data_IF_502046058670
#
_entry.id   IF_502046058670
#
_cell.length_a   1.000
_cell.length_b   1.000
_cell.length_c   1.000
_cell.angle_alpha   90.00
_cell.angle_beta   90.00
_cell.angle_gamma   90.00
#
_symmetry.space_group_name_H-M   'P 1'
#
loop_
_entity.id
_entity.type
_entity.pdbx_description
1 polymer ?
#
# COMPACT_ATOMS: atom_id res chain seq x y z
N UNK A 1 -10.86 50.30 -10.81
CA UNK A 1 -11.39 49.28 -10.06
C UNK A 1 -10.46 47.83 -9.90
N UNK A 2 -9.79 47.43 -8.90
CA UNK A 2 -9.02 45.98 -8.76
C UNK A 2 -9.32 45.16 -9.05
N UNK A 3 -9.21 44.18 -10.53
CA UNK A 3 -10.11 43.03 -10.25
C UNK A 3 -9.08 41.63 -9.13
N UNK A 4 -10.45 41.81 -8.54
CA UNK A 4 -10.08 40.23 -7.65
C UNK A 4 -10.17 38.74 -8.15
N UNK A 5 -8.70 38.06 -8.93
CA UNK A 5 -9.20 37.17 -9.44
C UNK A 5 -8.62 35.72 -8.75
N UNK A 6 -9.63 34.86 -8.11
CA UNK A 6 -9.68 33.92 -7.26
C UNK A 6 -10.19 32.82 -8.30
N UNK A 7 -9.54 31.79 -8.65
CA UNK A 7 -9.80 30.67 -9.52
C UNK A 7 -10.01 29.14 -8.30
N UNK A 8 -11.12 28.06 -8.36
CA UNK A 8 -10.60 27.27 -7.82
C UNK A 8 -11.09 25.75 -8.37
N UNK A 9 -9.92 25.06 -8.94
CA UNK A 9 -10.24 23.83 -9.44
C UNK A 9 -9.78 22.56 -8.35
N UNK A 10 -10.86 21.81 -9.26
CA UNK A 10 -10.57 20.11 -8.84
C UNK A 10 -9.71 19.68 -9.39
N UNK A 11 -8.86 18.64 -8.91
CA UNK A 11 -8.03 17.90 -9.46
C UNK A 11 -8.00 16.41 -9.45
N UNK A 12 -8.15 16.12 -8.43
CA UNK A 12 -8.58 14.91 -8.20
C UNK A 12 -10.22 15.03 -6.84
N UNK A 13 -10.87 14.21 -6.07
CA UNK A 13 -11.83 13.50 -5.30
C UNK A 13 -10.84 13.94 -3.77
N UNK A 14 -11.27 15.08 -3.56
CA UNK A 14 -10.83 15.45 -2.16
C UNK A 14 -9.90 16.09 -2.30
N UNK A 15 -9.54 16.52 -3.46
CA UNK A 15 -8.28 17.46 -3.23
C UNK A 15 -8.51 18.91 -4.49
N UNK A 16 -8.56 20.33 -3.94
CA UNK A 16 -9.07 21.38 -4.28
C UNK A 16 -7.77 22.31 -4.46
N UNK A 17 -7.09 23.37 -5.91
CA UNK A 17 -6.11 24.25 -5.65
C UNK A 17 -6.89 25.72 -5.78
N UNK A 18 -6.92 26.00 -4.68
CA UNK A 18 -7.18 27.49 -4.48
C UNK A 18 -6.12 28.35 -4.81
N UNK A 19 -6.20 29.21 -6.24
CA UNK A 19 -5.60 30.46 -6.79
C UNK A 19 -5.97 31.69 -6.61
N UNK A 20 -5.22 32.69 -6.08
CA UNK A 20 -5.38 34.03 -5.90
C UNK A 20 -4.52 35.21 -6.27
N UNK A 21 -4.38 35.83 -6.37
CA UNK A 21 -3.69 37.48 -6.55
C UNK A 21 -2.01 37.51 -5.62
N UNK A 22 -2.50 36.54 -4.35
CA UNK A 22 -1.34 36.75 -3.92
C UNK A 22 -1.06 35.66 -2.83
N UNK A 23 -1.51 34.80 -3.44
CA UNK A 23 -1.21 33.03 -2.47
C UNK A 23 -2.14 31.79 -3.26
N UNK A 24 -1.20 30.79 -3.74
CA UNK A 24 -1.43 29.58 -3.93
C UNK A 24 -1.92 29.17 -2.69
N UNK A 25 -3.22 28.20 -2.70
CA UNK A 25 -3.23 26.77 -1.48
C UNK A 25 -3.95 25.35 -2.00
N UNK A 26 -3.73 24.33 -1.59
CA UNK A 26 -3.96 23.02 -1.68
C UNK A 26 -4.73 23.03 -0.60
N UNK A 27 -6.14 22.37 -0.68
CA UNK A 27 -6.66 21.84 0.14
C UNK A 27 -6.86 20.19 -0.28
N UNK A 28 -6.90 19.15 0.96
CA UNK A 28 -6.55 18.14 0.72
C UNK A 28 -7.75 17.13 2.08
N UNK A 29 -8.71 16.61 1.40
CA UNK A 29 -9.75 15.52 2.24
C UNK A 29 -10.93 15.88 1.74
N UNK A 30 -11.95 15.28 2.37
CA UNK A 30 -13.24 14.64 2.00
C UNK A 30 -14.10 15.94 1.84
N UNK A 31 -15.27 16.32 1.22
CA UNK A 31 -16.07 17.33 2.03
C UNK A 31 -16.42 17.43 3.67
N UNK A 32 -16.55 18.73 4.07
CA UNK A 32 -16.76 18.67 5.35
C UNK A 32 -15.29 19.10 6.29
N UNK A 33 -13.72 17.96 6.23
CA UNK A 33 -13.03 18.05 6.48
C UNK A 33 -11.53 18.19 5.80
N UNK A 34 -11.15 19.38 5.71
CA UNK A 34 -9.80 19.49 5.22
C UNK A 34 -8.78 20.12 6.00
N UNK A 35 -7.35 20.04 5.10
CA UNK A 35 -6.12 20.28 5.47
C UNK A 35 -5.41 21.27 4.22
N UNK A 36 -5.67 22.33 4.51
CA UNK A 36 -5.00 24.09 3.86
C UNK A 36 -3.56 24.10 4.04
N UNK A 37 -2.68 24.03 3.14
CA UNK A 37 -1.52 24.67 2.88
C UNK A 37 -0.92 25.42 1.94
N UNK A 38 -0.93 26.71 2.49
CA UNK A 38 -0.98 27.66 1.41
C UNK A 38 0.91 28.27 0.71
N UNK A 39 0.89 29.11 -0.09
CA UNK A 39 2.56 29.10 -0.53
C UNK A 39 3.06 30.53 0.66
N UNK A 40 2.00 31.03 1.21
CA UNK A 40 2.66 31.72 2.08
C UNK A 40 3.14 31.31 3.69
N UNK A 41 3.02 29.78 3.56
CA UNK A 41 3.25 29.06 4.65
C UNK A 41 2.46 28.92 5.98
N UNK A 42 1.15 29.51 5.87
CA UNK A 42 0.01 29.35 6.64
C UNK A 42 -1.18 27.93 6.26
N UNK A 43 -0.88 26.95 7.38
CA UNK A 43 -1.17 26.12 6.97
C UNK A 43 -2.54 25.71 8.43
N UNK A 44 -3.71 25.20 8.03
CA UNK A 44 -5.31 25.31 8.08
C UNK A 44 -5.91 24.09 7.99
N UNK A 45 -6.23 23.34 9.70
CA UNK A 45 -7.22 22.37 9.99
C UNK A 45 -8.57 23.04 9.79
N UNK A 46 -9.82 22.46 8.88
CA UNK A 46 -10.39 22.92 8.96
C UNK A 46 -11.88 21.55 8.77
N UNK A 47 -12.99 21.62 9.42
CA UNK A 47 -13.77 20.44 10.09
C UNK A 47 -15.09 21.49 9.85
N UNK A 48 -16.63 20.80 8.98
CA UNK A 48 -17.36 21.43 9.16
C UNK A 48 -18.67 20.41 8.52
N UNK A 49 -19.49 20.12 9.62
CA UNK A 49 -20.70 19.57 9.32
C UNK A 49 -21.53 19.69 8.19
N UNK A 50 -21.58 19.51 7.24
CA UNK A 50 -22.87 20.01 6.06
C UNK A 50 -24.04 19.84 6.71
N UNK A 51 -24.67 21.04 6.20
CA UNK A 51 -25.95 21.62 6.15
C UNK A 51 -26.52 22.07 7.69
N UNK A 52 -25.19 22.25 8.57
CA UNK A 52 -25.56 22.83 9.57
C UNK A 52 -25.43 24.00 9.89
N UNK A 53 -24.23 24.79 9.06
CA UNK A 53 -23.81 25.63 9.00
C UNK A 53 -22.63 25.91 10.26
N UNK A 54 -22.11 24.77 11.17
CA UNK A 54 -21.28 24.56 12.27
C UNK A 54 -19.79 24.25 11.44
N UNK A 55 -19.02 24.66 11.26
CA UNK A 55 -17.72 24.70 11.09
C UNK A 55 -16.13 25.25 12.03
N UNK A 56 -15.79 24.47 12.27
CA UNK A 56 -14.38 24.77 12.90
C UNK A 56 -13.53 24.70 12.53
N UNK A 57 -12.16 25.42 12.12
CA UNK A 57 -10.99 25.52 11.82
C UNK A 57 -9.79 26.22 12.70
N UNK A 58 -9.06 25.50 12.44
CA UNK A 58 -7.77 25.93 13.40
C UNK A 58 -6.16 26.26 12.85
N UNK A 59 -5.67 27.40 13.09
CA UNK A 59 -3.94 27.70 12.68
C UNK A 59 -3.57 26.71 13.07
N UNK A 60 -2.55 25.98 12.30
CA UNK A 60 -1.79 25.32 12.61
C UNK A 60 -0.36 26.15 12.56
N UNK A 61 -0.23 26.51 13.62
CA UNK A 61 1.03 27.43 14.00
C UNK A 61 2.19 26.51 14.58
N UNK A 62 3.33 26.11 14.19
CA UNK A 62 4.25 25.96 15.18
C UNK A 62 5.03 26.69 16.14
N UNK A 63 4.23 26.21 17.59
CA UNK A 63 4.63 26.93 18.40
C UNK A 63 6.56 27.04 18.52
N UNK A 64 6.93 28.17 18.29
CA UNK A 64 8.44 28.88 18.66
C UNK A 64 8.41 28.34 20.27
N UNK A 65 9.13 27.41 21.29
CA UNK A 65 9.33 27.63 22.75
C UNK A 65 10.07 28.82 22.66
N UNK A 66 10.08 29.96 23.29
CA UNK A 66 10.88 30.87 23.75
C UNK A 66 11.31 30.60 24.61
N UNK A 67 12.62 29.83 25.28
CA UNK A 67 13.43 30.12 26.47
C UNK A 67 12.81 31.57 27.35
N UNK A 68 12.82 31.72 28.94
CA UNK A 68 13.22 32.70 29.53
C UNK A 68 13.99 33.48 29.45
N UNK A 69 13.78 34.63 28.80
CA UNK A 69 14.75 36.04 28.97
C UNK A 69 15.48 36.12 29.98
N UNK A 70 16.66 36.50 29.80
CA UNK A 70 17.88 37.47 30.82
C UNK A 70 17.87 38.98 29.85
N UNK A 71 17.95 40.21 30.42
CA UNK A 71 17.61 41.05 30.12
C UNK A 71 18.65 42.09 29.47
N UNK A 72 18.10 43.08 27.95
CA UNK A 72 18.02 43.52 27.12
C UNK A 72 19.48 44.60 27.48
N UNK A 73 20.17 44.58 26.81
CA UNK A 73 20.77 45.97 25.87
C UNK A 73 20.37 46.66 24.83
N UNK A 74 20.30 47.71 24.67
CA UNK A 74 19.68 47.87 23.16
C UNK A 74 21.37 49.12 22.80
N UNK A 75 21.68 48.73 21.62
CA UNK A 75 22.24 49.87 20.97
C UNK A 75 21.94 49.45 19.49
N UNK A 76 21.33 50.10 18.36
CA UNK A 76 21.48 51.25 18.12
C UNK A 76 22.29 51.03 16.65
N UNK A 77 21.35 50.84 16.08
CA UNK A 77 21.48 51.13 14.67
C UNK A 77 22.52 51.99 14.22
N UNK A 78 23.43 51.42 12.66
CA UNK A 78 23.44 52.16 11.48
C UNK A 78 23.54 51.31 10.71
N UNK A 79 23.48 52.16 9.47
CA UNK A 79 23.08 51.75 7.60
C UNK A 79 24.15 52.00 6.66
N UNK A 80 24.02 51.61 5.48
CA UNK A 80 24.90 51.64 4.43
C UNK A 80 26.00 51.19 4.05
N UNK A 81 26.97 51.51 2.41
CA UNK A 81 26.51 50.49 1.71
C UNK A 81 27.53 50.11 0.69
N UNK A 82 27.37 49.61 -0.53
CA UNK A 82 27.65 49.60 -1.49
C UNK A 82 29.37 49.74 -2.20
N UNK A 83 30.04 48.18 -2.73
CA UNK A 83 31.07 48.93 -3.47
C UNK A 83 31.28 47.43 -4.57
N UNK A 84 30.78 46.97 -5.84
CA UNK A 84 31.74 47.20 -7.23
C UNK A 84 33.24 46.60 -6.98
N UNK A 85 33.47 45.73 -7.78
CA UNK A 85 34.16 45.01 -8.57
C UNK A 85 35.83 45.27 -9.06
N UNK A 86 36.80 45.01 -9.72
CA UNK A 86 36.73 44.03 -10.88
C UNK A 86 38.14 42.77 -11.02
N UNK A 87 37.42 42.23 -11.85
CA UNK A 87 38.19 41.07 -12.25
C UNK A 87 39.62 40.65 -12.55
N UNK A 88 40.47 39.72 -12.41
CA UNK A 88 42.05 39.49 -13.36
C UNK A 88 41.84 37.93 -13.85
N UNK A 89 42.40 37.62 -14.69
CA UNK A 89 42.57 36.33 -15.85
C UNK A 89 44.25 36.01 -15.18
N UNK A 90 44.39 34.91 -15.97
CA UNK A 90 45.49 34.20 -16.07
C UNK A 90 45.59 32.86 -17.01
N UNK A 91 46.24 32.40 -17.61
CA UNK A 91 46.41 30.86 -18.58
C UNK A 91 47.31 30.83 -18.44
N UNK A 92 47.38 29.14 -18.78
CA UNK A 92 48.50 28.86 -19.31
C UNK A 92 49.92 28.06 -18.75
N UNK A 93 50.21 26.91 -18.81
CA UNK A 93 50.52 26.27 -19.45
C UNK A 93 51.28 24.55 -19.25
N UNK A 94 50.71 23.71 -19.89
CA UNK A 94 52.16 22.11 -20.47
C UNK A 94 53.37 21.67 -19.58
N UNK A 95 53.35 20.59 -20.21
CA UNK A 95 54.13 19.73 -20.03
C UNK A 95 53.84 18.38 -19.62
N UNK A 96 54.09 17.50 -20.29
CA UNK A 96 54.68 16.07 -21.12
C UNK A 96 55.23 15.33 -19.84
N UNK A 97 55.75 13.65 -20.41
CA UNK A 97 55.39 12.95 -21.16
C UNK A 97 55.94 11.41 -21.04
N UNK A 98 55.93 10.41 -21.71
CA UNK A 98 56.50 9.63 -22.05
C UNK A 98 56.56 7.95 -20.82
N UNK A 99 56.13 7.03 -21.04
CA UNK A 99 56.64 6.31 -21.86
C UNK A 99 57.80 4.87 -21.21
N UNK A 100 57.59 3.76 -20.48
CA UNK A 100 58.15 2.41 -21.10
C UNK A 100 57.88 1.06 -20.50
N UNK A 101 57.74 0.13 -21.04
CA UNK A 101 57.34 -1.33 -20.78
C UNK A 101 58.05 -1.84 -19.62
N UNK A 102 57.41 -2.99 -19.47
CA UNK A 102 57.92 -4.35 -19.21
C UNK A 102 57.39 -5.53 -18.79
N UNK A 103 57.22 -6.30 -19.38
CA UNK A 103 57.13 -8.06 -18.72
C UNK A 103 58.73 -8.27 -19.43
N UNK A 104 59.01 -9.78 -18.76
CA UNK A 104 58.31 -10.87 -18.40
C UNK A 104 58.32 -11.90 -16.96
N UNK A 105 57.42 -12.84 -17.04
CA UNK A 105 57.72 -14.45 -16.69
C UNK A 105 58.82 -14.80 -15.88
N UNK A 106 58.94 -15.50 -14.65
CA UNK A 106 59.18 -17.22 -14.88
C UNK A 106 58.59 -18.00 -14.04
N UNK A 107 58.73 -19.13 -14.50
CA UNK A 107 57.66 -20.43 -14.28
C UNK A 107 59.04 -20.99 -13.20
N UNK A 108 58.36 -22.22 -12.35
CA UNK A 108 58.94 -23.97 -12.15
C UNK A 108 58.64 -24.02 -10.73
N UNK A 109 57.85 -24.90 -10.51
CA UNK A 109 57.80 -26.53 -10.65
C UNK A 109 58.25 -27.42 -10.02
N UNK A 110 58.05 -28.78 -9.36
CA UNK A 110 58.26 -29.87 -8.79
C UNK A 110 58.55 -29.75 -6.92
N UNK A 111 58.22 -31.25 -6.52
CA UNK A 111 57.24 -31.98 -6.54
C UNK A 111 57.01 -32.59 -5.35
N UNK A 112 56.12 -33.43 -4.98
CA UNK A 112 56.21 -35.17 -4.27
C UNK A 112 56.52 -34.89 -2.63
N UNK A 113 55.36 -35.27 -1.91
CA UNK A 113 56.10 -36.15 -1.19
C UNK A 113 54.89 -36.76 0.37
N UNK A 114 54.23 -37.62 0.27
CA UNK A 114 53.69 -38.23 1.34
C UNK A 114 52.96 -38.16 2.22
N UNK A 115 51.30 -38.58 2.66
CA UNK A 115 50.67 -39.33 3.80
C UNK A 115 51.43 -40.42 4.59
N UNK A 116 51.07 -40.59 5.67
CA UNK A 116 49.83 -40.62 6.14
C UNK A 116 49.51 -40.39 8.07
N UNK A 117 48.55 -40.31 8.84
CA UNK A 117 48.16 -40.75 9.86
C UNK A 117 47.12 -40.27 10.97
N UNK A 118 46.37 -40.56 11.50
CA UNK A 118 45.66 -40.56 13.03
C UNK A 118 44.74 -39.28 13.33
N UNK A 119 43.68 -39.39 14.18
CA UNK A 119 43.61 -38.53 14.75
C UNK A 119 41.87 -38.25 15.05
N UNK A 120 40.85 -39.09 15.16
CA UNK A 120 39.45 -38.96 15.37
C UNK A 120 39.75 -39.22 17.01
N UNK A 121 38.67 -38.18 18.20
CA UNK A 121 38.63 -38.22 19.22
C UNK A 121 37.49 -36.94 18.93
N UNK A 122 36.34 -36.69 19.61
CA UNK A 122 35.59 -37.85 20.82
C UNK A 122 34.24 -37.59 20.97
N UNK A 123 33.69 -38.41 21.98
CA UNK A 123 31.94 -39.33 21.94
C UNK A 123 30.68 -38.35 22.21
N UNK A 124 30.03 -39.81 21.82
CA UNK A 124 29.06 -40.08 22.37
C UNK A 124 28.87 -40.29 23.71
N UNK A 125 27.41 -40.18 24.47
CA UNK A 125 26.98 -41.02 25.84
C UNK A 125 25.67 -40.10 26.49
N UNK A 126 24.50 -40.79 25.81
CA UNK A 126 23.21 -40.97 26.99
C UNK A 126 23.48 -41.86 28.15
N UNK A 127 22.43 -42.73 28.64
CA UNK A 127 21.59 -41.67 29.94
C UNK A 127 20.90 -42.20 30.85
N UNK A 128 20.28 -42.04 32.02
CA UNK A 128 19.17 -43.42 32.75
C UNK A 128 19.11 -42.78 34.53
N UNK A 129 18.08 -42.29 34.75
CA UNK A 129 17.18 -42.75 35.63
C UNK A 129 17.28 -43.22 37.23
N UNK A 130 16.86 -42.15 38.05
CA UNK A 130 16.06 -43.04 39.34
C UNK A 130 15.22 -42.00 40.48
N UNK A 131 14.14 -42.10 40.44
CA UNK A 131 13.40 -41.38 41.56
C UNK A 131 13.57 -41.73 42.84
N UNK A 132 13.32 -41.45 44.39
CA UNK A 132 11.62 -40.89 44.76
C UNK A 132 11.36 -40.01 45.32
N UNK A 133 9.84 -40.05 45.31
CA UNK A 133 9.25 -39.48 46.47
C UNK A 133 9.02 -39.08 48.07
N UNK A 134 8.52 -38.07 48.84
CA UNK A 134 7.03 -38.48 49.17
C UNK A 134 6.06 -37.25 49.45
N UNK A 135 4.94 -37.18 48.93
CA UNK A 135 4.18 -36.30 49.39
C UNK A 135 3.77 -36.77 51.12
N UNK A 136 2.90 -36.31 52.00
CA UNK A 136 1.52 -35.05 51.00
C UNK A 136 0.98 -34.37 52.16
N UNK A 137 0.39 -33.27 52.04
CA UNK A 137 -0.88 -32.36 52.59
C UNK A 137 -1.42 -31.32 51.29
N UNK A 138 -2.18 -31.31 50.38
CA UNK A 138 -3.63 -31.34 51.12
C UNK A 138 -3.65 -29.41 51.92
N UNK A 139 -3.98 -28.76 50.31
CA UNK A 139 -5.09 -27.75 50.89
C UNK A 139 -5.86 -27.07 49.64
N UNK A 140 -6.77 -27.72 49.83
CA UNK A 140 -8.28 -27.29 49.05
C UNK A 140 -8.74 -26.01 47.83
N UNK A 141 -9.28 -26.79 47.04
CA UNK A 141 -10.36 -26.17 46.05
C UNK A 141 -11.27 -25.28 47.00
N UNK A 142 -10.93 -24.02 46.40
CA UNK A 142 -12.04 -23.03 46.40
C UNK A 142 -12.39 -22.63 45.64
N UNK A 143 -14.04 -23.55 45.41
CA UNK A 143 -14.80 -23.16 44.25
C UNK A 143 -15.66 -22.05 45.05
N UNK A 144 -16.00 -20.81 44.07
CA UNK A 144 -17.16 -20.12 44.41
C UNK A 144 -16.84 -18.88 42.93
N UNK A 145 -18.05 -18.71 42.68
CA UNK A 145 -19.18 -18.72 42.02
C UNK A 145 -19.65 -18.87 40.76
N UNK A 146 -20.53 -19.35 40.28
CA UNK A 146 -20.99 -19.66 39.17
C UNK A 146 -21.05 -17.92 37.89
N UNK A 147 -20.22 -17.58 37.50
CA UNK A 147 -20.34 -15.70 36.55
C UNK A 147 -21.43 -16.65 35.45
N UNK A 148 -23.04 -15.95 35.93
CA UNK A 148 -23.75 -16.52 35.21
C UNK A 148 -23.92 -16.31 33.77
N UNK A 149 -23.65 -17.51 33.11
CA UNK A 149 -23.41 -17.05 31.71
C UNK A 149 -24.62 -16.77 30.66
N UNK A 150 -24.79 -16.10 31.02
CA UNK A 150 -26.21 -15.13 29.55
C UNK A 150 -25.49 -14.84 28.63
N UNK A 151 -25.83 -15.97 28.06
CA UNK A 151 -25.76 -15.78 26.43
C UNK A 151 -26.50 -14.93 25.71
N UNK A 152 -25.82 -13.35 25.50
CA UNK A 152 -26.76 -12.60 24.96
C UNK A 152 -26.46 -12.05 23.43
N UNK A 153 -27.59 -12.59 22.77
CA UNK A 153 -27.32 -11.91 21.51
C UNK A 153 -27.30 -10.82 20.81
N UNK A 154 -25.67 -10.30 20.45
CA UNK A 154 -25.59 -8.81 20.70
C UNK A 154 -25.49 -8.39 18.38
N UNK A 155 -25.57 -7.26 18.43
CA UNK A 155 -25.58 -6.76 17.41
C UNK A 155 -24.13 -5.77 16.76
N UNK A 156 -23.35 -6.35 15.49
CA UNK A 156 -22.17 -5.61 15.06
C UNK A 156 -23.09 -4.12 14.57
N UNK A 157 -22.81 -2.96 14.91
CA UNK A 157 -23.26 -1.89 14.85
C UNK A 157 -22.09 -0.85 13.54
N UNK A 158 -20.70 -1.49 13.26
CA UNK A 158 -19.89 -1.68 12.45
C UNK A 158 -19.30 -2.66 11.89
N UNK A 159 -18.45 -2.69 10.31
CA UNK A 159 -17.74 -3.99 10.27
C UNK A 159 -16.62 -3.49 11.29
N UNK A 160 -16.66 -4.75 12.47
CA UNK A 160 -15.96 -4.66 13.76
C UNK A 160 -14.89 -6.40 13.60
N UNK A 161 -13.58 -6.11 14.41
CA UNK A 161 -12.58 -6.84 14.17
C UNK A 161 -13.04 -8.03 15.22
N UNK A 162 -13.08 -9.47 14.75
CA UNK A 162 -12.91 -10.33 15.83
C UNK A 162 -11.41 -10.46 16.16
N UNK A 163 -11.38 -10.81 17.58
CA UNK A 163 -9.60 -10.70 18.09
C UNK A 163 -9.21 -12.01 18.72
N UNK A 164 -7.87 -12.38 18.95
CA UNK A 164 -7.94 -13.99 19.76
C UNK A 164 -7.56 -13.27 21.27
N UNK A 165 -7.75 -12.48 21.75
CA UNK A 165 -7.06 -11.46 23.26
C UNK A 165 -8.18 -9.94 22.94
N UNK A 166 -8.73 -9.65 24.26
CA UNK A 166 -9.15 -8.19 24.50
C UNK A 166 -8.69 -7.17 24.44
N UNK A 167 -7.33 -6.62 23.45
CA UNK A 167 -6.81 -6.03 23.31
C UNK A 167 -6.94 -5.26 21.70
N UNK A 168 -6.45 -4.13 21.11
CA UNK A 168 -6.05 -3.29 20.20
C UNK A 168 -4.98 -3.79 18.90
N UNK A 169 -3.96 -4.20 19.67
CA UNK A 169 -2.97 -4.92 19.48
C UNK A 169 -2.66 -6.25 19.10
N UNK A 170 -3.79 -7.07 19.43
CA UNK A 170 -3.71 -8.81 19.29
C UNK A 170 -4.60 -9.22 18.01
N UNK A 171 -3.89 -10.21 17.66
CA UNK A 171 -4.35 -10.69 16.09
C UNK A 171 -5.44 -10.99 15.63
N UNK A 172 -5.91 -10.67 14.44
CA UNK A 172 -7.40 -10.37 14.06
C UNK A 172 -7.62 -11.78 13.79
N UNK A 173 -8.54 -12.36 14.32
CA UNK A 173 -9.34 -13.83 14.06
C UNK A 173 -9.79 -13.66 12.41
N UNK A 174 -10.59 -12.42 12.66
CA UNK A 174 -11.77 -11.96 11.29
C UNK A 174 -12.07 -10.51 11.53
N UNK A 175 -13.37 -10.20 10.71
CA UNK A 175 -13.78 -9.25 10.42
C UNK A 175 -15.11 -9.48 10.12
N UNK A 176 -16.11 -9.03 11.18
CA UNK A 176 -17.74 -9.20 11.40
C UNK A 176 -18.22 -7.86 10.63
N UNK A 177 -19.10 -8.39 9.55
CA UNK A 177 -20.15 -7.56 9.11
C UNK A 177 -20.66 -6.47 9.84
N UNK A 178 -21.26 -5.30 9.45
CA UNK A 178 -22.07 -4.48 10.30
C UNK A 178 -23.62 -5.40 10.40
N UNK A 179 -24.42 -5.41 11.36
CA UNK A 179 -25.48 -6.17 11.32
C UNK A 179 -25.42 -7.26 11.85
N UNK A 180 -24.02 -8.24 11.62
CA UNK A 180 -24.16 -9.75 11.85
C UNK A 180 -24.70 -9.86 13.82
N UNK A 181 -25.21 -10.72 13.84
CA UNK A 181 -25.27 -11.57 14.82
C UNK A 181 -24.50 -11.83 15.43
N UNK A 182 -23.76 -11.51 16.70
CA UNK A 182 -23.00 -12.41 17.74
C UNK A 182 -23.69 -12.67 18.68
N UNK A 183 -23.16 -13.79 19.56
CA UNK A 183 -23.61 -14.47 20.37
C UNK A 183 -22.51 -14.31 21.77
N UNK A 184 -22.49 -13.48 22.68
CA UNK A 184 -21.90 -13.01 23.19
C UNK A 184 -22.27 -13.74 24.92
N UNK A 185 -20.86 -14.58 25.17
CA UNK A 185 -20.90 -15.07 26.23
C UNK A 185 -19.80 -14.83 27.70
N UNK A 186 -19.08 -14.01 27.73
CA UNK A 186 -18.01 -13.48 28.61
C UNK A 186 -17.99 -12.01 28.18
N UNK A 187 -17.38 -10.78 29.01
CA UNK A 187 -17.25 -9.70 29.19
C UNK A 187 -16.16 -9.37 30.21
N UNK A 188 -15.32 -8.81 29.28
CA UNK A 188 -13.89 -8.22 30.18
C UNK A 188 -13.50 -6.76 29.92
N UNK A 189 -13.84 -6.29 30.97
CA UNK A 189 -13.96 -4.11 30.33
C UNK A 189 -14.91 -4.22 29.21
N UNK A 190 -14.50 -3.37 28.49
CA UNK A 190 -14.60 -2.72 27.26
C UNK A 190 -15.18 -4.13 26.17
N UNK A 191 -14.26 -5.52 26.42
CA UNK A 191 -14.20 -6.52 25.22
C UNK A 191 -15.48 -7.35 25.79
N UNK A 192 -16.09 -7.79 24.59
CA UNK A 192 -17.30 -9.03 24.59
C UNK A 192 -15.96 -10.11 24.14
N UNK A 193 -16.10 -11.30 24.88
CA UNK A 193 -16.03 -12.37 24.10
C UNK A 193 -17.09 -12.99 23.44
N UNK A 194 -17.05 -13.38 22.14
CA UNK A 194 -18.01 -13.66 21.27
C UNK A 194 -18.17 -14.97 20.10
N UNK A 195 -19.26 -15.64 19.72
CA UNK A 195 -19.41 -16.49 18.73
C UNK A 195 -19.84 -15.70 17.63
N UNK A 196 -18.99 -16.05 16.80
CA UNK A 196 -19.75 -15.85 15.39
C UNK A 196 -19.58 -16.95 14.16
N UNK A 197 -20.12 -17.46 13.99
CA UNK A 197 -20.08 -18.88 12.99
C UNK A 197 -19.56 -20.01 13.76
N UNK A 198 -18.29 -20.36 13.20
CA UNK A 198 -17.10 -21.44 13.31
C UNK A 198 -15.75 -20.72 14.04
N UNK A 199 -15.97 -19.01 14.32
CA UNK A 199 -14.99 -18.46 14.61
C UNK A 199 -15.74 -17.67 16.38
N UNK A 200 -14.63 -17.93 17.40
CA UNK A 200 -15.05 -17.43 18.48
C UNK A 200 -13.56 -16.22 19.02
N UNK A 201 -14.09 -15.14 19.64
CA UNK A 201 -12.85 -14.39 20.15
C UNK A 201 -13.38 -12.39 20.46
N UNK A 202 -12.22 -11.96 20.84
CA UNK A 202 -12.72 -10.48 21.36
C UNK A 202 -13.24 -9.78 20.83
N UNK A 203 -14.38 -9.04 20.33
CA UNK A 203 -15.11 -7.89 20.31
C UNK A 203 -15.12 -6.63 21.00
N UNK A 204 -14.85 -5.14 20.79
CA UNK A 204 -14.96 -4.06 21.49
C UNK A 204 -16.29 -4.00 21.55
N UNK A 205 -17.06 -3.69 22.64
CA UNK A 205 -18.53 -3.55 23.06
C UNK A 205 -19.35 -2.00 22.42
N UNK A 206 -18.59 -0.99 22.39
CA UNK A 206 -18.63 -0.05 21.50
C UNK A 206 -18.85 -0.28 19.84
N UNK A 207 -18.79 -1.27 19.45
CA UNK A 207 -19.71 -1.98 18.01
C UNK A 207 -20.58 -2.95 18.10
N UNK A 208 -21.19 -3.51 19.49
CA UNK A 208 -22.38 -4.17 19.34
C UNK A 208 -22.89 -3.64 19.88
N UNK A 209 -24.61 -3.76 19.89
CA UNK A 209 -26.21 -2.96 20.25
C UNK A 209 -26.85 -3.95 20.45
N UNK A 210 -27.57 -3.49 20.99
CA UNK A 210 -29.51 -4.10 21.38
C UNK A 210 -30.09 -2.68 21.14
N UNK A 211 -31.10 -2.60 20.52
CA UNK A 211 -31.37 -3.92 19.67
C UNK A 211 -31.22 -3.81 18.27
N UNK A 212 -31.09 -5.07 17.19
CA UNK A 212 -30.34 -4.99 16.31
C UNK A 212 -30.49 -3.21 15.43
N UNK A 213 -28.96 -2.62 14.86
CA UNK A 213 -29.46 -1.50 14.39
C UNK A 213 -30.20 -1.21 13.31
N UNK A 214 -31.29 -0.76 13.45
CA UNK A 214 -32.21 -0.38 11.90
C UNK A 214 -31.08 0.82 11.20
N UNK A 215 -31.20 0.40 10.25
CA UNK A 215 -30.81 1.30 9.10
C UNK A 215 -31.59 2.63 9.63
N UNK A 216 -30.69 3.41 9.95
CA UNK A 216 -31.17 4.98 10.50
C UNK A 216 -32.26 5.04 9.23
N UNK A 217 -33.72 4.98 9.60
CA UNK A 217 -34.52 5.71 8.16
C UNK A 217 -34.25 7.36 8.52
N UNK A 218 -33.87 7.67 6.69
CA UNK A 218 -33.36 8.94 6.32
C UNK A 218 -34.84 9.50 6.30
N UNK A 219 -35.54 10.14 6.90
CA UNK A 219 -36.78 11.03 6.88
C UNK A 219 -36.38 11.92 5.79
N UNK A 220 -37.07 11.82 4.28
CA UNK A 220 -37.18 12.56 3.34
C UNK A 220 -38.30 12.86 2.97
N UNK A 221 -38.81 13.68 2.12
CA UNK A 221 -40.27 14.05 2.16
C UNK A 221 -40.71 13.54 1.12
N UNK A 222 -42.54 13.39 1.75
CA UNK A 222 -43.38 12.77 0.41
C UNK A 222 -43.26 13.64 -1.11
N UNK A 223 -43.43 13.09 -2.22
CA UNK A 223 -43.38 13.44 -3.50
C UNK A 223 -43.93 12.14 -4.10
N UNK A 224 -45.07 12.47 -4.44
CA UNK A 224 -46.20 11.10 -5.07
C UNK A 224 -45.27 10.45 -6.32
N UNK A 225 -46.02 8.78 -6.31
CA UNK A 225 -45.23 7.81 -7.22
C UNK A 225 -45.18 8.08 -8.64
N UNK A 226 -44.83 6.92 -9.32
CA UNK A 226 -44.74 6.84 -10.95
C UNK A 226 -44.48 5.42 -10.26
N UNK A 227 -44.82 4.04 -11.27
CA UNK A 227 -44.84 2.84 -10.53
C UNK A 227 -43.48 2.47 -11.01
N UNK A 228 -42.89 1.34 -10.49
CA UNK A 228 -42.25 0.27 -10.24
C UNK A 228 -41.16 -0.10 -11.83
N UNK A 229 -39.78 0.41 -11.38
CA UNK A 229 -38.73 -0.47 -12.08
C UNK A 229 -37.95 -0.37 -11.23
N UNK A 230 -36.57 -1.72 -11.15
CA UNK A 230 -35.47 -1.45 -10.57
C UNK A 230 -35.32 -1.92 -8.97
N UNK A 231 -35.57 -2.63 -8.34
CA UNK A 231 -34.97 -3.21 -7.53
C UNK A 231 -33.40 -3.16 -7.59
N UNK A 232 -32.52 -2.53 -6.84
CA UNK A 232 -31.19 -2.90 -6.79
C UNK A 232 -31.02 -3.46 -5.55
N UNK A 233 -30.40 -4.40 -5.54
CA UNK A 233 -29.68 -5.31 -4.39
C UNK A 233 -28.58 -4.21 -4.45
N UNK A 234 -28.22 -4.09 -3.23
CA UNK A 234 -27.24 -3.03 -2.63
C UNK A 234 -26.05 -3.98 -2.88
N UNK A 235 -25.75 -5.34 -3.61
CA UNK A 235 -24.41 -5.61 -4.16
C UNK A 235 -24.48 -6.02 -5.28
N UNK A 236 -25.35 -5.33 -6.19
CA UNK A 236 -24.97 -5.29 -7.72
C UNK A 236 -24.86 -4.55 -8.57
N UNK A 237 -23.45 -4.04 -9.48
CA UNK A 237 -23.57 -3.40 -10.24
C UNK A 237 -23.77 -3.20 -12.17
N UNK A 238 -24.10 -2.63 -12.34
CA UNK A 238 -24.58 -2.84 -13.86
C UNK A 238 -24.04 -1.87 -14.98
N UNK A 239 -23.92 -1.95 -15.92
CA UNK A 239 -23.31 -0.83 -16.94
C UNK A 239 -22.46 -1.47 -17.59
N UNK A 240 -21.83 -0.26 -18.99
CA UNK A 240 -20.51 -0.72 -19.49
C UNK A 240 -19.71 -0.70 -18.84
N UNK A 241 -18.77 -1.98 -19.23
CA UNK A 241 -17.39 -2.05 -18.53
C UNK A 241 -16.41 -1.38 -19.70
N UNK A 242 -14.97 -0.97 -18.76
CA UNK A 242 -14.47 -0.51 -19.59
C UNK A 242 -13.23 -1.29 -18.84
N UNK A 243 -12.28 -2.22 -19.83
CA UNK A 243 -11.61 -3.13 -19.01
C UNK A 243 -9.78 -2.34 -19.21
N UNK A 244 -9.34 -2.85 -17.56
CA UNK A 244 -8.21 -2.17 -17.16
C UNK A 244 -7.07 -3.04 -17.95
N UNK A 245 -7.18 -4.52 -17.46
CA UNK A 245 -6.55 -5.71 -17.49
C UNK A 245 -8.09 -6.85 -17.47
N UNK A 246 -6.54 -8.00 -17.52
CA UNK A 246 -7.38 -9.80 -17.85
C UNK A 246 -8.28 -9.82 -17.27
N UNK A 247 -8.59 -9.34 -15.45
CA UNK A 247 -9.49 -9.72 -14.73
C UNK A 247 -9.55 -8.50 -13.71
N UNK A 248 -9.69 -7.62 -14.22
CA UNK A 248 -10.37 -6.35 -13.74
C UNK A 248 -10.89 -4.89 -15.10
N UNK A 249 -12.09 -4.75 -14.56
CA UNK A 249 -12.65 -3.90 -15.02
C UNK A 249 -12.98 -2.33 -14.85
N UNK A 250 -13.69 -1.97 -14.94
CA UNK A 250 -14.11 -0.53 -14.71
C UNK A 250 -16.04 -0.24 -14.87
N UNK A 251 -16.97 -0.44 -13.87
CA UNK A 251 -18.51 -0.07 -14.54
C UNK A 251 -18.20 1.13 -13.64
N UNK A 252 -18.77 2.49 -14.35
CA UNK A 252 -19.38 3.65 -13.84
C UNK A 252 -17.97 4.14 -12.86
N UNK A 253 -16.79 3.97 -12.87
CA UNK A 253 -16.10 4.46 -11.94
C UNK A 253 -16.22 3.51 -10.82
N UNK A 254 -16.69 2.57 -10.46
CA UNK A 254 -15.92 1.61 -9.93
C UNK A 254 -15.14 0.15 -10.57
N UNK A 255 -14.17 0.16 -9.74
CA UNK A 255 -12.99 -1.21 -10.34
C UNK A 255 -13.78 -2.60 -9.41
N UNK A 256 -13.78 -3.20 -10.67
CA UNK A 256 -14.03 -4.27 -10.18
C UNK A 256 -13.20 -5.60 -10.89
N UNK A 257 -12.57 -6.40 -9.54
CA UNK A 257 -11.60 -7.59 -10.39
C UNK A 257 -12.86 -9.00 -9.84
N UNK A 258 -12.26 -9.69 -11.07
CA UNK A 258 -13.03 -11.25 -11.25
C UNK A 258 -13.12 -11.48 -9.92
N UNK A 259 -14.10 -12.56 -9.48
CA UNK A 259 -14.05 -13.76 -8.27
C UNK A 259 -13.73 -14.71 -9.15
N UNK A 260 -12.37 -15.33 -8.40
CA UNK A 260 -12.16 -16.60 -8.48
C UNK A 260 -11.20 -17.32 -9.92
N UNK A 261 -10.51 -16.07 -10.27
CA UNK A 261 -9.99 -16.11 -11.47
C UNK A 261 -8.11 -15.54 -11.08
N UNK A 262 -7.49 -15.67 -11.85
CA UNK A 262 -5.63 -14.65 -12.22
C UNK A 262 -5.64 -14.85 -13.91
N UNK A 263 -5.73 -13.42 -14.02
CA UNK A 263 -5.40 -13.12 -15.30
C UNK A 263 -3.46 -12.86 -15.56
N UNK A 264 -2.93 -13.32 -16.64
CA UNK A 264 -1.90 -12.49 -16.82
C UNK A 264 -1.51 -11.31 -16.88
N UNK A 265 -0.51 -10.68 -16.24
CA UNK A 265 -0.22 -9.14 -15.71
C UNK A 265 -0.67 -8.33 -17.25
N UNK A 266 -0.50 -7.43 -17.75
CA UNK A 266 -1.12 -6.63 -18.66
C UNK A 266 0.80 -6.37 -19.60
N UNK A 267 1.94 -6.72 -18.71
CA UNK A 267 2.96 -6.43 -18.93
C UNK A 267 4.02 -7.73 -19.08
N UNK A 268 3.05 -9.03 -19.28
CA UNK A 268 3.48 -10.09 -18.86
C UNK A 268 3.91 -10.54 -20.48
N UNK A 269 4.77 -11.53 -20.76
CA UNK A 269 5.07 -11.86 -21.92
C UNK A 269 5.04 -13.33 -22.10
N UNK A 270 4.47 -14.52 -22.62
CA UNK A 270 4.82 -15.36 -22.81
C UNK A 270 4.92 -15.76 -24.35
N UNK A 271 4.75 -17.38 -24.66
CA UNK A 271 5.90 -18.23 -25.38
C UNK A 271 4.25 -18.81 -26.65
N UNK A 272 4.14 -18.36 -27.65
CA UNK A 272 3.21 -19.17 -28.52
C UNK A 272 3.33 -20.53 -28.94
N UNK A 273 2.41 -21.66 -29.74
CA UNK A 273 3.26 -22.58 -29.77
C UNK A 273 4.39 -22.53 -30.65
N UNK A 274 4.41 -21.32 -31.52
CA UNK A 274 6.09 -21.27 -32.49
C UNK A 274 7.07 -20.56 -31.71
N UNK A 275 6.94 -20.53 -30.05
CA UNK A 275 8.50 -20.39 -29.46
C UNK A 275 8.10 -18.25 -29.21
N UNK A 276 7.44 -17.78 -30.63
CA UNK A 276 7.82 -16.60 -30.23
C UNK A 276 6.95 -15.59 -29.01
N UNK A 277 7.33 -15.22 -28.71
CA UNK A 277 6.96 -14.08 -27.44
C UNK A 277 5.88 -13.39 -27.68
N UNK A 278 5.06 -13.05 -26.66
CA UNK A 278 3.90 -12.16 -27.16
C UNK A 278 3.18 -11.36 -25.58
N UNK A 279 2.85 -10.64 -26.08
CA UNK A 279 2.29 -9.59 -24.17
C UNK A 279 0.67 -10.80 -24.12
N UNK A 280 0.73 -11.66 -23.28
CA UNK A 280 -0.30 -12.66 -22.99
C UNK A 280 -1.09 -11.47 -22.58
N UNK A 281 -1.13 -10.59 -21.56
CA UNK A 281 -1.94 -10.56 -20.66
C UNK A 281 -3.01 -8.67 -21.29
N UNK A 282 -1.95 -8.31 -22.19
CA UNK A 282 -2.88 -7.69 -23.22
C UNK A 282 -3.57 -8.32 -23.88
N UNK A 283 -3.10 -9.21 -24.71
CA UNK A 283 -4.17 -10.56 -25.44
C UNK A 283 -5.23 -10.82 -24.57
N UNK A 284 -5.32 -11.11 -23.44
CA UNK A 284 -6.36 -11.55 -22.48
C UNK A 284 -7.17 -9.93 -22.22
N UNK A 285 -6.83 -8.95 -21.99
CA UNK A 285 -7.45 -8.12 -22.06
C UNK A 285 -8.61 -7.61 -23.36
N UNK A 286 -7.55 -7.49 -24.50
CA UNK A 286 -8.04 -7.36 -25.69
C UNK A 286 -9.09 -8.35 -26.03
N UNK A 287 -9.30 -10.11 -25.84
CA UNK A 287 -9.92 -10.51 -26.02
C UNK A 287 -11.29 -10.89 -25.10
N UNK A 288 -11.14 -10.29 -24.03
CA UNK A 288 -12.23 -9.65 -22.81
C UNK A 288 -13.31 -8.62 -23.65
N UNK A 289 -12.28 -7.69 -23.92
CA UNK A 289 -12.95 -6.36 -24.62
C UNK A 289 -13.91 -6.75 -25.66
N UNK A 290 -13.29 -7.45 -26.40
CA UNK A 290 -13.84 -8.21 -27.90
C UNK A 290 -15.07 -9.17 -27.48
N UNK A 291 -15.05 -9.61 -26.31
CA UNK A 291 -16.03 -10.80 -26.05
C UNK A 291 -17.17 -9.91 -25.21
N UNK A 292 -17.13 -8.71 -24.58
CA UNK A 292 -18.07 -7.62 -23.83
C UNK A 292 -18.64 -7.16 -24.76
N UNK A 293 -18.34 -6.43 -25.99
CA UNK A 293 -18.38 -5.74 -26.93
C UNK A 293 -19.73 -6.94 -27.73
N UNK A 294 -19.80 -8.27 -28.06
CA UNK A 294 -20.46 -8.89 -28.10
C UNK A 294 -22.34 -9.00 -27.57
N UNK A 295 -22.32 -8.66 -26.34
CA UNK A 295 -23.27 -8.49 -25.41
C UNK A 295 -23.36 -7.71 -24.30
N UNK A 296 -24.38 -6.54 -23.78
CA UNK A 296 -24.36 -5.45 -22.97
C UNK A 296 -25.71 -5.14 -22.23
N UNK A 297 -25.58 -4.70 -21.17
CA UNK A 297 -24.58 -4.64 -20.37
C UNK A 297 -24.25 -5.88 -19.79
N UNK A 298 -22.77 -5.38 -18.59
CA UNK A 298 -22.19 -6.18 -17.97
C UNK A 298 -22.57 -5.94 -16.31
N UNK A 299 -23.14 -6.99 -15.82
CA UNK A 299 -23.83 -7.29 -14.63
C UNK A 299 -22.69 -7.87 -13.38
N UNK A 300 -22.11 -7.02 -12.73
CA UNK A 300 -21.62 -7.76 -11.29
C UNK A 300 -22.06 -7.89 -9.91
N UNK A 301 -22.35 -8.85 -9.49
CA UNK A 301 -22.70 -9.36 -8.27
C UNK A 301 -21.40 -9.16 -7.24
N UNK A 302 -21.25 -8.73 -6.22
CA UNK A 302 -20.22 -8.47 -5.45
C UNK A 302 -20.28 -9.63 -4.93
N UNK A 303 -19.30 -10.18 -4.47
CA UNK A 303 -18.39 -11.15 -3.95
C UNK A 303 -17.82 -10.55 -2.44
N UNK A 304 -16.51 -9.74 -2.59
CA UNK A 304 -15.84 -9.82 -0.92
C UNK A 304 -15.28 -8.74 -1.51
N UNK A 305 -14.53 -8.05 -0.60
CA UNK A 305 -13.30 -6.64 -0.78
C UNK A 305 -12.78 -7.53 -0.18
N UNK A 306 -11.28 -7.11 -1.35
CA UNK A 306 -10.04 -7.55 -1.45
C UNK A 306 -8.90 -6.95 -0.48
N UNK A 307 -8.10 -7.18 0.16
CA UNK A 307 -7.15 -6.63 1.25
C UNK A 307 -6.46 -5.07 0.35
N UNK A 308 -6.98 -5.01 -0.06
CA UNK A 308 -6.49 -3.34 -1.09
C UNK A 308 -7.65 -2.67 -1.29
N UNK A 309 -8.96 -3.40 -0.69
CA UNK A 309 -10.30 -2.25 -1.13
C UNK A 309 -10.83 -2.13 -2.11
N UNK A 310 -10.53 -3.41 -3.50
CA UNK A 310 -11.54 -3.28 -4.69
C UNK A 310 -12.57 -4.41 -4.26
N UNK A 311 -13.22 -4.03 -5.32
CA UNK A 311 -14.61 -4.78 -5.28
C UNK A 311 -14.10 -6.14 -5.94
N UNK A 312 -14.33 -6.88 -5.76
CA UNK A 312 -14.47 -8.56 -6.24
C UNK A 312 -16.15 -9.11 -6.24
N UNK A 313 -16.44 -9.46 -7.29
CA UNK A 313 -17.37 -9.92 -8.14
C UNK A 313 -17.53 -10.95 -9.10
N UNK A 314 -18.47 -11.63 -8.66
CA UNK A 314 -19.07 -12.48 -10.59
C UNK A 314 -19.92 -11.50 -11.29
N UNK A 315 -19.20 -11.55 -12.08
CA UNK A 315 -19.64 -10.65 -13.42
C UNK A 315 -20.32 -11.92 -15.04
N UNK A 316 -21.75 -11.08 -15.11
CA UNK A 316 -22.60 -11.83 -16.42
C UNK A 316 -22.38 -10.77 -17.08
N UNK A 317 -22.62 -11.46 -18.67
CA UNK A 317 -23.11 -10.67 -19.52
C UNK A 317 -24.42 -10.66 -19.95
N UNK A 318 -25.55 -9.60 -20.47
CA UNK A 318 -26.94 -9.61 -20.34
C UNK A 318 -27.34 -10.61 -21.34
N UNK A 319 -26.72 -11.78 -21.75
CA UNK A 319 -27.23 -12.92 -22.11
C UNK A 319 -27.02 -14.28 -21.11
N UNK A 320 -26.63 -13.81 -19.69
CA UNK A 320 -26.18 -15.05 -19.13
C UNK A 320 -25.16 -15.74 -18.96
N UNK A 321 -23.74 -15.02 -20.00
CA UNK A 321 -22.57 -16.08 -20.10
C UNK A 321 -21.84 -15.18 -18.70
N UNK A 322 -21.67 -16.09 -18.32
CA UNK A 322 -20.34 -15.95 -16.76
C UNK A 322 -18.80 -15.65 -17.52
N UNK A 323 -18.69 -14.26 -17.21
CA UNK A 323 -17.21 -13.81 -17.57
C UNK A 323 -15.96 -14.59 -17.07
N UNK A 324 -16.26 -14.74 -16.03
CA UNK A 324 -14.74 -15.48 -14.96
C UNK A 324 -14.67 -17.31 -15.83
N UNK A 325 -15.82 -17.99 -16.15
CA UNK A 325 -15.94 -19.14 -16.87
C UNK A 325 -15.15 -18.62 -18.09
N UNK A 326 -15.91 -17.84 -18.87
CA UNK A 326 -15.31 -17.42 -20.55
C UNK A 326 -13.71 -17.29 -20.24
N UNK A 327 -13.30 -16.46 -19.43
CA UNK A 327 -11.86 -16.02 -19.28
C UNK A 327 -11.10 -17.87 -18.74
N UNK A 328 -11.81 -18.28 -18.10
CA UNK A 328 -10.68 -19.58 -18.05
C UNK A 328 -10.70 -20.33 -19.41
N UNK A 329 -12.04 -20.66 -20.00
CA UNK A 329 -12.20 -21.98 -21.05
C UNK A 329 -11.88 -21.14 -22.51
N UNK A 330 -11.78 -19.50 -22.61
CA UNK A 330 -10.91 -19.62 -23.97
C UNK A 330 -9.31 -19.51 -23.21
N UNK A 331 -8.61 -19.45 -22.22
CA UNK A 331 -7.74 -19.85 -21.80
C UNK A 331 -6.87 -18.47 -21.89
N UNK A 332 -7.79 -17.55 -21.10
CA UNK A 332 -7.14 -16.16 -21.30
C UNK A 332 -6.70 -15.51 -19.64
N UNK A 333 -7.14 -16.48 -18.53
CA UNK A 333 -6.82 -16.59 -17.21
C UNK A 333 -6.61 -17.92 -16.50
N UNK A 334 -6.33 -18.35 -15.64
CA UNK A 334 -6.11 -19.27 -14.87
C UNK A 334 -7.61 -19.28 -13.27
N UNK A 335 -7.46 -20.75 -13.21
CA UNK A 335 -8.48 -20.85 -11.83
C UNK A 335 -7.22 -20.23 -10.77
N UNK A 336 -7.78 -20.04 -9.68
CA UNK A 336 -7.50 -19.52 -8.33
C UNK A 336 -8.21 -20.17 -7.22
N UNK A 337 -7.48 -21.77 -7.17
CA UNK A 337 -7.64 -22.53 -6.43
C UNK A 337 -8.20 -21.88 -5.06
N UNK A 338 -7.20 -20.86 -4.32
CA UNK A 338 -7.06 -20.25 -2.86
C UNK A 338 -8.53 -19.77 -3.05
N UNK A 339 -9.22 -19.32 -3.91
CA UNK A 339 -10.12 -17.71 -4.06
C UNK A 339 -11.66 -18.65 -4.40
N UNK A 340 -11.26 -19.61 -5.52
CA UNK A 340 -12.37 -20.23 -5.92
C UNK A 340 -12.86 -21.37 -5.73
N UNK A 341 -12.17 -22.19 -4.78
CA UNK A 341 -12.20 -23.79 -4.41
C UNK A 341 -12.37 -24.14 -5.34
N UNK A 342 -11.70 -24.32 -6.61
CA UNK A 342 -11.60 -25.55 -7.56
C UNK A 342 -12.92 -24.90 -9.23
N UNK A 343 -13.81 -24.20 -8.52
CA UNK A 343 -15.00 -23.63 -9.57
C UNK A 343 -14.83 -23.44 -11.15
N UNK A 344 -13.43 -23.67 -11.37
CA UNK A 344 -12.93 -23.25 -12.72
C UNK A 344 -12.08 -23.95 -13.02
N UNK A 345 -11.89 -25.36 -12.12
CA UNK A 345 -11.13 -26.06 -12.92
C UNK A 345 -11.14 -27.35 -13.80
N UNK A 346 -12.47 -27.33 -14.82
CA UNK A 346 -12.72 -28.11 -15.66
C UNK A 346 -12.53 -27.26 -16.74
N UNK A 347 -13.27 -26.00 -16.89
CA UNK A 347 -12.71 -25.07 -17.37
C UNK A 347 -11.24 -24.70 -17.86
N UNK A 348 -10.28 -24.70 -16.74
CA UNK A 348 -9.03 -24.69 -17.82
C UNK A 348 -8.73 -26.03 -18.14
N UNK A 349 -9.41 -27.47 -17.80
CA UNK A 349 -8.56 -28.41 -18.43
C UNK A 349 -9.07 -28.00 -19.93
N UNK A 350 -10.17 -27.58 -20.00
CA UNK A 350 -10.63 -28.43 -21.65
C UNK A 350 -9.79 -26.93 -22.53
N UNK A 351 -9.32 -25.83 -21.38
CA UNK A 351 -8.43 -24.43 -22.43
C UNK A 351 -6.91 -24.99 -22.54
N UNK A 352 -6.56 -26.31 -21.93
CA UNK A 352 -5.71 -26.67 -21.46
C UNK A 352 -5.34 -27.64 -22.56
N UNK A 353 -6.52 -28.53 -22.69
CA UNK A 353 -6.66 -29.63 -23.94
C UNK A 353 -6.75 -29.45 -25.52
N UNK A 354 -7.20 -28.40 -25.22
CA UNK A 354 -7.51 -27.26 -26.57
C UNK A 354 -6.12 -25.91 -26.91
N UNK A 355 -5.38 -26.46 -25.84
CA UNK A 355 -4.17 -25.42 -26.18
C UNK A 355 -4.71 -23.81 -26.57
N UNK A 356 -5.70 -23.48 -25.89
CA UNK A 356 -6.24 -21.58 -26.15
C UNK A 356 -5.76 -21.31 -25.34
N UNK A 357 -5.11 -19.59 -25.69
CA UNK A 357 -4.80 -18.49 -25.16
C UNK A 357 -3.30 -18.72 -24.80
N UNK A 358 -3.20 -18.75 -23.38
CA UNK A 358 -1.65 -18.80 -22.71
C UNK A 358 -1.57 -20.44 -22.71
N UNK A 359 -2.32 -20.92 -23.12
CA UNK A 359 -2.06 -22.95 -22.91
C UNK A 359 -1.71 -23.19 -24.63
N UNK A 360 -1.62 -21.85 -25.24
CA UNK A 360 -0.65 -22.59 -26.48
C UNK A 360 0.46 -22.87 -26.67
N UNK A 361 1.46 -22.24 -25.73
CA UNK A 361 2.64 -22.41 -25.57
C UNK A 361 3.09 -22.62 -24.15
N UNK A 362 4.44 -21.69 -23.77
CA UNK A 362 5.16 -21.84 -22.46
C UNK A 362 4.56 -20.38 -21.89
N UNK A 363 4.29 -20.21 -20.65
CA UNK A 363 3.84 -19.28 -19.94
C UNK A 363 4.31 -19.44 -18.24
N UNK A 364 4.47 -18.42 -17.75
CA UNK A 364 5.17 -18.46 -16.55
C UNK A 364 3.54 -18.05 -15.94
N UNK A 365 2.31 -18.70 -14.38
CA UNK A 365 1.94 -18.55 -13.98
C UNK A 365 1.74 -16.63 -13.53
N UNK A 366 0.35 -15.46 -13.34
CA UNK A 366 0.97 -14.58 -13.27
C UNK A 366 1.46 -14.70 -11.58
N UNK A 367 0.93 -15.34 -10.79
CA UNK A 367 1.71 -15.61 -9.47
C UNK A 367 3.29 -15.14 -9.35
N UNK A 368 3.64 -16.29 -10.07
CA UNK A 368 4.89 -16.64 -9.98
C UNK A 368 5.77 -15.39 -10.40
N UNK A 369 4.80 -14.89 -11.78
CA UNK A 369 5.31 -13.23 -12.50
C UNK A 369 5.79 -12.32 -11.65
N UNK A 370 4.59 -12.31 -10.77
CA UNK A 370 4.71 -11.10 -9.93
C UNK A 370 5.47 -11.27 -8.47
N UNK A 371 5.53 -12.60 -8.20
CA UNK A 371 6.87 -13.14 -7.29
C UNK A 371 8.22 -13.01 -7.73
N UNK A 372 8.52 -13.31 -9.07
CA UNK A 372 9.85 -13.13 -9.72
C UNK A 372 9.98 -11.43 -9.87
N UNK A 373 9.62 -10.18 -10.11
CA UNK A 373 9.89 -9.21 -10.49
C UNK A 373 10.11 -8.51 -9.00
N UNK A 374 9.34 -8.77 -7.58
CA UNK A 374 9.61 -8.94 -6.35
C UNK A 374 11.02 -9.65 -5.79
N UNK A 375 11.31 -10.25 -6.53
CA UNK A 375 12.60 -11.18 -6.30
C UNK A 375 13.69 -10.59 -7.34
N UNK A 376 13.44 -10.05 -8.54
CA UNK A 376 14.18 -9.78 -9.63
C UNK A 376 14.92 -8.54 -8.77
N UNK A 377 16.35 -8.78 -8.48
CA UNK A 377 17.28 -7.64 -8.63
C UNK A 377 17.07 -6.44 -9.59
N UNK A 378 16.49 -5.38 -9.34
CA UNK A 378 16.52 -4.47 -9.99
C UNK A 378 17.29 -3.85 -10.58
N UNK A 379 18.00 -4.36 -11.87
CA UNK A 379 18.36 -4.09 -12.71
C UNK A 379 18.99 -2.52 -12.66
N UNK A 380 20.02 -2.15 -11.79
CA UNK A 380 20.85 -0.66 -11.59
C UNK A 380 20.69 -0.39 -12.73
N UNK A 381 20.23 0.44 -13.46
CA UNK A 381 20.24 1.40 -14.44
C UNK A 381 21.33 1.93 -14.09
N UNK A 382 22.69 1.58 -14.49
CA UNK A 382 23.52 2.55 -14.41
C UNK A 382 23.56 3.70 -16.00
N UNK A 383 22.58 4.20 -15.78
CA UNK A 383 22.73 5.08 -16.89
C UNK A 383 24.18 6.06 -16.74
N UNK A 384 25.17 6.28 -16.94
CA UNK A 384 26.39 7.17 -17.34
C UNK A 384 25.75 8.46 -16.58
N UNK A 385 25.96 8.90 -15.24
CA UNK A 385 25.73 9.96 -14.80
C UNK A 385 26.30 11.18 -16.04
N UNK A 386 25.19 11.95 -16.38
CA UNK A 386 25.46 12.92 -16.84
C UNK A 386 25.57 14.11 -15.87
N UNK A 387 26.83 14.47 -15.60
CA UNK A 387 27.32 15.32 -14.81
C UNK A 387 27.06 16.32 -15.76
N UNK A 388 26.16 17.30 -15.77
CA UNK A 388 25.82 18.64 -16.12
C UNK A 388 24.38 19.07 -15.92
N UNK A 389 24.14 19.78 -14.76
CA UNK A 389 23.26 20.74 -14.56
C UNK A 389 23.29 21.21 -12.81
N UNK A 390 23.63 22.08 -12.64
CA UNK A 390 23.18 22.81 -11.42
C UNK A 390 22.16 22.91 -10.99
N UNK A 391 21.05 21.58 -10.70
CA UNK A 391 19.85 21.54 -9.75
C UNK A 391 20.12 20.38 -8.54
N UNK A 392 19.95 21.55 -7.82
CA UNK A 392 20.37 20.84 -6.30
C UNK A 392 19.12 19.70 -6.17
N UNK A 393 19.14 18.94 -6.60
CA UNK A 393 18.28 17.79 -6.50
C UNK A 393 18.69 16.40 -5.40
N UNK A 394 19.76 16.90 -4.53
CA UNK A 394 20.28 15.27 -3.75
C UNK A 394 19.15 15.98 -2.13
N UNK A 395 18.53 15.32 -2.12
CA UNK A 395 17.70 15.23 -1.15
C UNK A 395 18.30 14.60 0.46
N UNK A 396 18.17 15.61 1.63
CA UNK A 396 18.89 15.48 2.60
C UNK A 396 17.86 15.33 3.78
N UNK A 397 17.43 14.37 4.63
CA UNK A 397 16.21 14.28 5.66
C UNK A 397 17.29 13.55 6.59
N UNK A 398 16.85 13.98 8.15
CA UNK A 398 17.08 13.78 9.33
C UNK A 398 16.30 12.60 9.74
N UNK A 399 16.84 11.09 10.04
CA UNK A 399 15.71 10.47 10.90
C UNK A 399 15.17 11.02 11.99
N UNK A 400 14.48 10.05 12.92
CA UNK A 400 13.68 10.31 14.04
C UNK A 400 15.28 10.13 15.15
N UNK A 401 16.05 8.90 14.68
CA UNK A 401 17.35 8.87 15.28
C UNK A 401 18.42 9.77 15.72
N UNK A 402 18.20 11.12 15.10
CA UNK A 402 19.49 12.02 14.22
C UNK A 402 20.45 11.50 13.27
N UNK A 403 19.92 10.69 12.39
CA UNK A 403 21.01 10.26 11.51
C UNK A 403 20.56 10.69 10.41
N UNK A 404 22.00 12.10 10.01
CA UNK A 404 21.56 12.24 8.49
C UNK A 404 22.11 11.41 6.87
N UNK A 405 21.06 11.19 6.18
CA UNK A 405 20.56 10.49 5.28
C UNK A 405 20.60 11.24 3.97
N UNK A 406 21.15 11.44 3.37
CA UNK A 406 20.92 11.58 1.65
C UNK A 406 20.41 10.62 0.83
N UNK A 407 19.35 11.39 0.00
CA UNK A 407 18.85 10.81 -1.33
C UNK A 407 19.35 11.31 -2.84
N UNK A 408 19.24 10.43 -3.55
CA UNK A 408 19.24 10.88 -4.96
C UNK A 408 18.41 10.42 -5.91
N UNK A 409 17.70 11.71 -6.94
CA UNK A 409 17.13 11.29 -7.89
C UNK A 409 16.94 10.08 -8.34
N UNK A 410 15.57 8.97 -8.45
CA UNK A 410 15.93 7.86 -8.67
C UNK A 410 15.58 6.47 -7.79
N UNK A 411 16.08 7.39 -6.39
CA UNK A 411 15.93 6.09 -5.19
C UNK A 411 15.32 5.84 -4.69
N UNK A 412 14.80 4.56 -4.07
CA UNK A 412 13.55 3.71 -3.60
C UNK A 412 12.60 5.46 -2.70
N UNK A 413 13.34 5.82 -1.38
CA UNK A 413 12.81 6.61 -0.90
C UNK A 413 12.98 7.95 -1.32
N UNK A 414 13.32 8.25 -2.67
CA UNK A 414 13.40 9.80 -3.24
C UNK A 414 12.24 10.74 -3.24
N UNK A 415 11.15 10.11 -3.75
CA UNK A 415 9.80 11.09 -3.88
C UNK A 415 9.04 10.84 -2.44
N UNK A 416 9.21 9.40 -1.56
CA UNK A 416 8.97 10.00 -0.38
C UNK A 416 9.84 10.94 0.61
N UNK A 417 10.77 11.24 0.33
CA UNK A 417 11.35 12.12 1.40
C UNK A 417 11.11 13.33 1.42
N UNK A 418 10.71 14.09 1.85
CA UNK A 418 9.92 15.72 2.04
C UNK A 418 11.13 16.37 2.92
N UNK A 419 11.80 16.89 2.45
CA UNK A 419 12.87 18.06 3.12
C UNK A 419 12.10 18.76 3.83
N UNK A 420 12.86 18.82 5.23
CA UNK A 420 12.37 19.80 6.47
C UNK A 420 13.23 20.51 6.69
N UNK A 421 13.66 22.10 6.12
CA UNK A 421 14.24 23.09 6.99
C UNK A 421 14.71 23.21 8.31
N UNK A 422 13.53 23.37 9.32
CA UNK A 422 13.49 23.36 10.72
C UNK A 422 13.85 22.46 11.29
N UNK A 423 13.82 20.98 10.75
CA UNK A 423 14.44 19.91 11.10
C UNK A 423 16.31 20.17 11.43
N UNK A 424 16.94 20.91 10.48
CA UNK A 424 17.71 21.20 9.68
C UNK A 424 18.50 19.80 8.24
N UNK A 425 17.43 19.95 7.81
CA UNK A 425 17.25 19.22 6.57
C UNK A 425 17.43 19.56 5.29
N UNK A 426 17.96 19.76 4.59
CA UNK A 426 18.74 20.29 3.38
C UNK A 426 18.42 20.06 1.78
N UNK A 427 18.74 20.33 0.78
CA UNK A 427 18.88 19.85 -0.73
C UNK A 427 20.75 20.26 -0.85
N UNK A 428 21.24 19.22 -1.53
CA UNK A 428 22.28 19.12 -1.91
C UNK A 428 22.68 18.95 -3.60
N UNK A 429 23.69 19.84 -4.09
CA UNK A 429 23.91 20.14 -5.15
C UNK A 429 24.91 18.70 -6.13
N UNK A 430 25.41 18.14 -4.72
CA UNK A 430 26.36 17.26 -5.31
C UNK A 430 26.50 16.42 -3.72
N UNK A 431 26.95 15.07 -4.41
CA UNK A 431 27.12 14.11 -3.30
C UNK A 431 28.19 14.29 -2.60
N UNK A 432 29.44 15.08 -3.23
CA UNK A 432 30.45 15.02 -2.42
C UNK A 432 29.90 16.44 -1.11
N UNK A 433 29.50 17.54 -1.51
CA UNK A 433 28.81 18.36 -0.75
C UNK A 433 27.90 18.10 0.81
N UNK A 434 27.06 16.79 0.20
CA UNK A 434 26.11 16.16 1.13
C UNK A 434 27.56 15.19 2.44
N UNK A 435 28.02 14.49 1.57
CA UNK A 435 29.28 13.94 2.54
C UNK A 435 30.02 15.21 3.79
N UNK A 436 30.94 15.77 2.71
CA UNK A 436 31.78 16.78 3.16
C UNK A 436 30.67 16.96 4.44
N UNK A 437 29.53 17.61 4.60
CA UNK A 437 28.23 17.90 5.74
C UNK A 437 27.87 16.95 6.56
N UNK A 438 28.56 15.56 6.60
CA UNK A 438 28.37 14.44 7.41
C UNK A 438 27.05 13.71 7.35
N UNK A 439 26.86 14.28 6.21
CA UNK A 439 25.16 13.11 5.46
C UNK A 439 25.97 11.48 5.35
N UNK A 440 25.39 10.78 5.30
CA UNK A 440 25.61 9.72 4.52
C UNK A 440 24.24 9.33 3.69
N UNK A 441 24.86 8.53 2.81
CA UNK A 441 24.03 7.69 1.43
C UNK A 441 23.01 6.45 1.98
N UNK A 442 21.55 7.29 1.37
CA UNK A 442 20.74 6.02 2.16
C UNK A 442 20.83 4.75 1.80
N UNK A 443 20.98 3.53 2.41
CA UNK A 443 20.71 2.15 1.94
C UNK A 443 19.57 1.81 1.48
N UNK A 444 19.48 1.93 -0.36
CA UNK A 444 18.54 1.15 -0.75
C UNK A 444 17.91 2.13 -1.39
#
# INVERSE_FOLDING_TARGET
MAFRFRKSVRIAPGVRINLSAKSASVRVGPKGLGYTISTTGKKRLSASIPGTGLSYSKGVSSKRQSAPGAPSQRHASQTKPSSKGPIALLLLAIGAGLVWCGAPSNETKIASGRSPTNGSEQPNLKPATAEPDPGPSQVQEAYAGPASSVEKTLYSTANVRLRTSPSAESPIVLTVAVGSAVLSSRREGPWHYVSYGNYSGWILGDYLAEPRPEPAATTSPITPQVPSALSTSDNTISGRATIIDGDTIDISGTRVRFNGIDAPESAQLCRNAKGKNYRCGQSAAKALDAWLAKSRPVTCTFAEWDRYGRFVGDCYRSDGAAVAAWLVSAGHAMDWPLHSGGAYASYQDEARLAKRGIWQGEFQPAWEWRAAQLAAPKRETTSPVRLLSGSCDIKGNISNKGVRIYHLPGQRFYDETVISPPKGERMFCSEDEARAAGWRRSKR
#
